data_IF_119724166324
#
_entry.id   IF_119724166324
#
_cell.length_a   1.000
_cell.length_b   1.000
_cell.length_c   1.000
_cell.angle_alpha   90.00
_cell.angle_beta   90.00
_cell.angle_gamma   90.00
#
_symmetry.space_group_name_H-M   'P 1'
#
loop_
_entity.id
_entity.type
_entity.pdbx_description
1 polymer ?
#
# COMPACT_ATOMS: atom_id res chain seq x y z
N UNK A 1 -25.52 -50.34 42.41
CA UNK A 1 -27.24 -50.24 42.77
C UNK A 1 -27.75 -49.61 41.22
N UNK A 2 -27.98 -50.67 40.28
CA UNK A 2 -29.82 -51.27 40.43
C UNK A 2 -30.66 -49.81 40.36
N UNK A 3 -31.84 -49.24 39.54
CA UNK A 3 -32.39 -49.98 38.85
C UNK A 3 -33.07 -49.73 37.67
N UNK A 4 -33.42 -50.70 36.58
CA UNK A 4 -34.17 -51.09 35.57
C UNK A 4 -35.54 -49.93 35.17
N UNK A 5 -36.41 -50.30 34.30
CA UNK A 5 -36.25 -51.51 33.12
C UNK A 5 -36.79 -50.94 31.98
N UNK A 6 -37.17 -51.37 30.85
CA UNK A 6 -37.95 -51.92 30.03
C UNK A 6 -39.51 -51.00 29.97
N UNK A 7 -39.51 -51.19 28.44
CA UNK A 7 -40.29 -51.77 27.49
C UNK A 7 -42.01 -51.31 27.76
N UNK A 8 -42.57 -50.67 27.14
CA UNK A 8 -43.73 -50.53 26.07
C UNK A 8 -44.27 -49.84 25.01
N UNK A 9 -43.80 -49.97 23.92
CA UNK A 9 -45.08 -50.36 23.37
C UNK A 9 -46.28 -49.20 23.13
N UNK A 10 -46.85 -48.97 21.84
CA UNK A 10 -47.40 -49.65 20.68
C UNK A 10 -48.25 -48.57 20.06
N UNK A 11 -48.54 -48.82 18.58
CA UNK A 11 -49.53 -48.13 17.95
C UNK A 11 -49.39 -47.25 17.69
N UNK A 12 -48.88 -47.08 15.68
CA UNK A 12 -49.07 -46.81 14.72
C UNK A 12 -50.87 -46.52 14.76
N UNK A 13 -51.57 -45.45 13.93
CA UNK A 13 -51.47 -45.43 12.69
C UNK A 13 -51.86 -43.62 12.00
N UNK A 14 -51.72 -43.92 10.74
CA UNK A 14 -51.85 -42.55 9.98
C UNK A 14 -50.53 -42.12 9.08
N UNK A 15 -50.25 -43.03 8.48
CA UNK A 15 -49.65 -42.51 7.16
C UNK A 15 -50.30 -42.20 5.88
N UNK A 16 -50.09 -40.26 5.69
CA UNK A 16 -50.83 -39.91 5.07
C UNK A 16 -49.75 -38.29 4.32
N UNK A 17 -49.12 -38.40 3.15
CA UNK A 17 -48.88 -37.70 2.36
C UNK A 17 -47.18 -36.41 3.33
N UNK A 18 -46.14 -36.49 3.42
CA UNK A 18 -45.14 -35.99 2.86
C UNK A 18 -44.67 -35.84 1.75
N UNK A 19 -44.96 -34.70 1.43
CA UNK A 19 -45.07 -34.29 -0.12
C UNK A 19 -43.78 -34.79 -0.89
N UNK A 20 -43.88 -35.52 -1.94
CA UNK A 20 -42.60 -35.71 -2.47
C UNK A 20 -41.25 -34.49 -3.03
N UNK A 21 -40.31 -34.44 -2.70
CA UNK A 21 -39.10 -33.77 -3.19
C UNK A 21 -39.34 -33.64 -5.09
N UNK A 22 -39.67 -32.83 -5.59
CA UNK A 22 -39.61 -32.58 -7.08
C UNK A 22 -37.95 -32.96 -7.46
N UNK A 23 -37.75 -33.37 -7.62
CA UNK A 23 -36.27 -33.82 -8.89
C UNK A 23 -36.96 -32.96 -10.22
N UNK A 24 -36.14 -31.74 -10.26
CA UNK A 24 -36.31 -31.47 -11.69
C UNK A 24 -35.00 -31.73 -12.23
N UNK A 25 -34.65 -31.46 -13.67
CA UNK A 25 -34.29 -32.35 -14.48
C UNK A 25 -32.37 -32.56 -14.53
N UNK A 26 -32.11 -33.53 -15.08
CA UNK A 26 -30.82 -33.50 -16.03
C UNK A 26 -30.52 -32.16 -16.79
N UNK A 27 -30.01 -31.32 -16.84
CA UNK A 27 -29.65 -30.46 -17.82
C UNK A 27 -27.79 -31.13 -18.29
N UNK A 28 -27.80 -31.90 -19.18
CA UNK A 28 -26.51 -32.03 -19.15
C UNK A 28 -25.33 -30.53 -18.91
N UNK A 29 -24.54 -31.43 -17.92
CA UNK A 29 -22.98 -30.73 -17.90
C UNK A 29 -22.50 -30.45 -19.65
N UNK A 30 -22.09 -29.74 -20.33
CA UNK A 30 -21.64 -29.33 -21.72
C UNK A 30 -20.15 -30.29 -21.23
N UNK A 31 -19.45 -30.81 -21.95
CA UNK A 31 -18.26 -31.81 -22.15
C UNK A 31 -17.51 -31.52 -21.72
N UNK A 32 -16.25 -31.95 -21.20
CA UNK A 32 -14.97 -31.95 -20.48
C UNK A 32 -14.46 -30.38 -21.14
N UNK A 33 -13.91 -29.22 -20.21
CA UNK A 33 -13.27 -28.28 -20.55
C UNK A 33 -11.66 -28.43 -20.37
N UNK A 34 -11.71 -29.41 -21.70
CA UNK A 34 -9.90 -30.31 -22.33
C UNK A 34 -9.85 -29.70 -23.87
N UNK A 35 -10.95 -29.13 -24.22
CA UNK A 35 -11.15 -28.77 -25.67
C UNK A 35 -11.76 -27.11 -25.89
N UNK A 36 -11.91 -26.68 -24.87
CA UNK A 36 -11.97 -24.44 -24.77
C UNK A 36 -10.84 -24.23 -25.04
N UNK A 37 -10.24 -24.19 -26.55
CA UNK A 37 -9.36 -23.08 -27.16
C UNK A 37 -8.86 -21.83 -26.99
N UNK A 38 -8.32 -21.78 -25.49
CA UNK A 38 -8.42 -20.58 -25.23
C UNK A 38 -8.09 -19.76 -25.95
N UNK A 39 -8.27 -18.21 -26.48
CA UNK A 39 -8.47 -17.20 -26.96
C UNK A 39 -6.91 -16.62 -26.75
N UNK A 40 -6.16 -16.48 -27.74
CA UNK A 40 -4.59 -15.68 -27.41
C UNK A 40 -4.24 -14.77 -26.80
N UNK A 41 -5.39 -13.87 -26.38
CA UNK A 41 -5.23 -12.38 -25.91
C UNK A 41 -5.35 -13.13 -24.62
N UNK A 42 -5.84 -14.27 -23.74
CA UNK A 42 -5.90 -14.58 -22.74
C UNK A 42 -5.12 -15.56 -22.15
N UNK A 43 -4.11 -16.15 -23.21
CA UNK A 43 -2.47 -16.71 -23.22
C UNK A 43 -1.53 -15.64 -23.09
N UNK A 44 -1.83 -14.51 -23.61
CA UNK A 44 -0.67 -13.69 -23.35
C UNK A 44 -0.97 -12.36 -22.02
N UNK A 45 -2.03 -12.65 -22.24
CA UNK A 45 -2.79 -12.40 -20.28
C UNK A 45 -1.69 -13.49 -18.99
N UNK A 46 -1.82 -14.55 -19.62
CA UNK A 46 -1.50 -15.37 -18.47
C UNK A 46 0.30 -14.88 -18.47
N UNK A 47 0.83 -14.83 -19.74
CA UNK A 47 2.44 -14.97 -19.83
C UNK A 47 2.46 -13.86 -19.02
N UNK A 48 2.31 -12.75 -19.37
CA UNK A 48 1.93 -11.27 -18.83
C UNK A 48 2.07 -11.68 -17.21
N UNK A 49 0.89 -12.09 -16.42
CA UNK A 49 1.00 -12.91 -15.16
C UNK A 49 1.96 -13.08 -14.71
N UNK A 50 2.66 -14.55 -15.20
CA UNK A 50 3.65 -15.09 -14.78
C UNK A 50 4.97 -14.50 -14.43
N UNK A 51 5.21 -13.39 -16.06
CA UNK A 51 6.07 -12.80 -16.13
C UNK A 51 6.51 -11.52 -14.53
N UNK A 52 5.07 -11.08 -14.50
CA UNK A 52 4.62 -10.41 -13.58
C UNK A 52 4.88 -11.35 -12.34
N UNK A 53 4.61 -12.39 -11.96
CA UNK A 53 4.66 -13.48 -10.54
C UNK A 53 6.16 -13.51 -10.70
N UNK A 54 7.12 -13.80 -11.37
CA UNK A 54 8.19 -14.22 -11.49
C UNK A 54 9.25 -12.99 -11.60
N UNK A 55 9.21 -11.76 -11.96
CA UNK A 55 10.01 -10.52 -11.28
C UNK A 55 9.94 -10.16 -9.53
N UNK A 56 8.58 -10.03 -9.19
CA UNK A 56 8.74 -10.16 -8.09
C UNK A 56 9.63 -11.32 -7.22
N UNK A 57 9.56 -12.25 -7.55
CA UNK A 57 10.66 -12.75 -6.67
C UNK A 57 12.47 -13.11 -7.21
N UNK A 58 12.29 -12.18 -8.16
CA UNK A 58 14.14 -11.78 -8.57
C UNK A 58 14.79 -10.96 -7.66
N UNK A 59 13.79 -9.98 -7.56
CA UNK A 59 13.80 -8.58 -6.25
C UNK A 59 14.22 -8.69 -5.25
N UNK A 60 14.08 -9.89 -4.61
CA UNK A 60 14.03 -10.13 -3.24
C UNK A 60 15.57 -11.50 -2.56
N UNK A 61 16.58 -10.52 -2.93
CA UNK A 61 17.72 -11.73 -2.19
C UNK A 61 17.71 -10.82 -0.81
N UNK A 62 17.13 -11.60 0.43
CA UNK A 62 17.32 -10.85 1.30
C UNK A 62 18.80 -10.49 2.25
N UNK A 63 19.88 -10.40 1.54
CA UNK A 63 20.90 -9.92 1.61
C UNK A 63 21.36 -8.41 1.10
N UNK A 64 20.44 -8.07 -0.37
CA UNK A 64 20.61 -6.93 -0.80
C UNK A 64 19.80 -5.82 0.27
N UNK A 65 18.27 -5.81 0.50
CA UNK A 65 17.86 -4.92 1.16
C UNK A 65 18.68 -4.78 2.58
N UNK A 66 19.26 -5.72 2.93
CA UNK A 66 19.84 -5.73 4.22
C UNK A 66 21.37 -4.52 3.96
N UNK A 67 21.79 -4.38 2.81
CA UNK A 67 22.97 -3.64 2.74
C UNK A 67 22.54 -2.01 2.21
N UNK A 68 21.18 -2.40 1.36
CA UNK A 68 20.58 -0.70 1.12
C UNK A 68 20.38 -0.31 2.59
N UNK A 69 19.75 -0.90 3.70
CA UNK A 69 19.45 -0.26 5.19
C UNK A 69 20.57 0.20 5.92
N UNK A 70 21.62 -1.26 5.80
CA UNK A 70 23.32 -0.75 6.22
C UNK A 70 23.96 0.67 5.99
N UNK A 71 23.49 1.04 4.12
CA UNK A 71 24.35 2.03 3.70
C UNK A 71 23.36 3.41 4.03
N UNK A 72 22.32 3.09 4.53
CA UNK A 72 21.30 4.28 4.66
C UNK A 72 21.22 4.73 6.35
N UNK A 73 22.01 3.85 7.62
CA UNK A 73 22.01 4.01 8.17
C UNK A 73 23.72 4.77 8.34
N UNK A 74 24.30 4.26 7.83
CA UNK A 74 25.30 4.90 7.92
C UNK A 74 25.69 6.45 7.40
N UNK A 75 24.86 6.43 5.90
CA UNK A 75 24.25 8.19 5.41
C UNK A 75 24.21 8.76 6.52
N UNK A 76 22.84 8.05 7.44
CA UNK A 76 22.33 9.09 8.38
C UNK A 76 23.51 9.48 9.15
N UNK A 77 24.52 8.49 10.16
CA UNK A 77 25.36 8.63 10.48
C UNK A 77 26.35 9.76 10.30
N UNK A 78 26.74 9.74 9.26
CA UNK A 78 27.69 10.70 8.50
C UNK A 78 27.08 11.93 8.32
N UNK A 79 25.35 11.95 8.03
CA UNK A 79 25.01 13.44 7.67
C UNK A 79 24.42 14.20 8.97
N UNK A 80 24.59 13.35 10.36
CA UNK A 80 24.28 13.64 11.53
C UNK A 80 22.88 14.13 11.29
N UNK A 81 22.01 13.34 10.87
CA UNK A 81 20.87 13.35 10.73
C UNK A 81 19.78 12.34 11.57
N UNK A 82 19.58 12.46 13.08
CA UNK A 82 19.21 11.58 14.14
C UNK A 82 18.13 11.27 13.47
N UNK A 83 16.80 11.89 12.46
CA UNK A 83 15.95 11.40 12.13
C UNK A 83 15.90 10.28 10.93
N UNK A 84 17.02 10.30 10.20
CA UNK A 84 17.54 9.13 9.29
C UNK A 84 17.84 8.00 10.02
N UNK A 85 18.87 8.19 10.97
CA UNK A 85 19.89 7.36 11.35
C UNK A 85 19.00 6.66 12.35
N UNK A 86 17.53 7.30 12.74
CA UNK A 86 16.55 6.73 13.77
C UNK A 86 15.61 5.54 13.08
N UNK A 87 15.20 5.82 12.23
CA UNK A 87 14.41 5.57 10.96
C UNK A 87 15.18 4.76 10.58
N UNK A 88 16.21 4.58 9.67
CA UNK A 88 16.68 3.41 9.05
C UNK A 88 17.39 2.26 10.21
N UNK A 89 17.77 3.07 11.38
CA UNK A 89 17.95 1.68 12.57
C UNK A 89 17.07 0.70 13.20
N UNK A 90 16.10 1.64 12.86
CA UNK A 90 14.70 0.78 13.66
C UNK A 90 14.65 0.08 12.76
N UNK A 91 14.45 0.44 11.25
CA UNK A 91 13.69 -0.84 9.80
C UNK A 91 15.05 -1.90 10.14
N UNK A 92 16.27 -1.69 10.28
CA UNK A 92 17.05 -2.70 10.49
C UNK A 92 17.26 -3.74 11.29
N UNK A 93 16.93 -3.21 12.37
CA UNK A 93 16.27 -3.87 13.18
C UNK A 93 14.79 -4.81 13.17
N UNK A 94 13.91 -3.91 12.46
CA UNK A 94 12.61 -4.57 12.24
C UNK A 94 13.42 -5.84 11.18
N UNK A 95 13.78 -5.64 9.90
CA UNK A 95 14.21 -6.42 8.87
C UNK A 95 15.14 -7.59 9.40
N UNK A 96 15.82 -7.30 10.46
CA UNK A 96 16.71 -8.35 11.06
C UNK A 96 16.58 -9.38 12.17
N UNK A 97 15.58 -8.92 13.11
CA UNK A 97 14.37 -9.72 13.82
C UNK A 97 13.12 -9.77 13.82
N UNK A 98 12.43 -9.13 13.17
CA UNK A 98 10.67 -8.79 12.59
C UNK A 98 9.90 -10.04 12.30
N UNK A 99 9.29 -10.80 12.32
CA UNK A 99 8.55 -11.52 11.28
C UNK A 99 8.41 -10.70 10.08
N UNK A 100 8.13 -11.75 9.00
CA UNK A 100 7.49 -11.29 7.44
C UNK A 100 6.12 -10.53 7.80
N UNK A 101 5.28 -10.54 8.31
CA UNK A 101 3.81 -9.87 9.01
C UNK A 101 4.43 -8.55 8.82
N UNK A 102 5.03 -7.84 10.00
CA UNK A 102 5.59 -6.93 10.43
C UNK A 102 5.60 -5.79 9.53
N UNK A 103 6.64 -6.31 8.56
CA UNK A 103 6.84 -5.13 7.48
C UNK A 103 6.02 -5.41 6.10
N UNK A 104 5.26 -6.18 5.90
CA UNK A 104 4.21 -5.85 5.35
C UNK A 104 3.01 -5.24 5.75
N UNK A 105 2.53 -4.88 7.10
CA UNK A 105 1.78 -4.10 7.61
C UNK A 105 2.63 -2.70 7.54
N UNK A 106 3.62 -2.90 7.80
CA UNK A 106 4.39 -1.43 8.20
C UNK A 106 4.43 -0.68 6.20
N UNK A 107 4.73 -1.77 5.56
CA UNK A 107 4.75 -0.91 4.22
C UNK A 107 3.11 -0.34 3.88
N UNK A 108 1.91 -1.13 4.27
CA UNK A 108 0.55 -1.19 4.04
C UNK A 108 0.04 0.39 4.66
N UNK A 109 0.48 0.48 5.94
CA UNK A 109 -0.15 1.14 6.58
C UNK A 109 0.94 2.72 7.06
N UNK A 110 2.24 2.82 6.80
CA UNK A 110 2.92 3.72 6.88
C UNK A 110 2.64 4.92 6.38
N UNK A 111 2.71 5.10 4.80
CA UNK A 111 2.31 5.86 4.45
C UNK A 111 1.09 6.44 4.58
N UNK A 112 0.14 5.69 4.59
CA UNK A 112 -1.61 6.09 5.10
C UNK A 112 -1.56 7.05 6.25
N UNK A 113 -0.79 6.43 7.48
CA UNK A 113 -0.77 6.68 8.80
C UNK A 113 0.07 8.38 8.78
N UNK A 114 1.64 8.22 8.07
CA UNK A 114 1.84 9.46 7.82
C UNK A 114 1.32 10.68 7.30
N UNK A 115 0.68 10.76 6.24
CA UNK A 115 0.10 11.85 5.63
C UNK A 115 -1.00 11.78 6.51
N UNK A 116 -1.55 11.10 7.38
CA UNK A 116 -3.10 11.63 8.28
C UNK A 116 -2.07 12.09 9.33
N UNK A 117 -0.98 12.40 9.98
CA UNK A 117 -0.35 12.37 10.64
C UNK A 117 -0.11 13.69 10.65
N UNK A 118 0.95 14.04 9.40
CA UNK A 118 1.11 15.50 8.78
C UNK A 118 -0.06 16.34 8.65
N UNK A 119 -1.71 15.37 8.42
CA UNK A 119 -2.74 16.21 8.08
C UNK A 119 -2.87 16.69 9.57
N UNK A 120 -3.39 16.14 10.71
CA UNK A 120 -3.36 16.49 11.46
C UNK A 120 -2.61 17.68 11.81
N UNK A 121 -1.19 17.57 12.11
CA UNK A 121 -0.35 18.53 12.35
C UNK A 121 -0.96 19.74 11.95
N UNK A 122 -0.80 19.39 10.42
CA UNK A 122 -1.39 21.51 9.85
C UNK A 122 -3.05 21.37 10.32
N UNK A 123 -3.51 20.51 10.72
CA UNK A 123 -4.49 21.85 10.96
C UNK A 123 -4.64 21.88 12.64
N UNK A 124 -3.89 21.13 13.40
CA UNK A 124 -3.63 21.75 14.92
C UNK A 124 -3.98 23.07 14.94
N UNK A 125 -3.59 24.16 14.30
CA UNK A 125 -3.37 25.70 14.49
C UNK A 125 -5.01 26.03 14.70
N UNK A 126 -5.85 25.24 13.78
CA UNK A 126 -7.15 25.82 14.05
C UNK A 126 -7.80 25.52 14.86
N UNK A 127 -7.35 23.72 15.62
CA UNK A 127 -8.05 23.57 16.56
C UNK A 127 -7.89 24.05 17.80
N UNK A 128 -6.55 25.22 18.11
CA UNK A 128 -5.94 25.74 19.12
C UNK A 128 -6.73 27.03 18.79
N UNK A 129 -7.30 27.46 18.58
CA UNK A 129 -8.16 28.78 17.90
C UNK A 129 -7.17 30.01 17.50
N UNK A 130 -5.60 29.12 17.33
CA UNK A 130 -5.03 30.52 16.84
C UNK A 130 -5.11 31.49 15.62
N UNK A 131 -5.87 30.52 14.46
CA UNK A 131 -6.00 31.24 13.39
C UNK A 131 -7.42 31.65 13.30
N UNK A 132 -7.94 32.82 13.67
CA UNK A 132 -9.52 33.29 13.45
C UNK A 132 -9.95 33.00 12.24
N UNK A 133 -10.87 32.33 11.95
CA UNK A 133 -12.01 31.55 10.89
C UNK A 133 -12.21 32.77 9.61
N UNK A 134 -12.21 34.38 10.22
CA UNK A 134 -12.43 35.51 9.96
C UNK A 134 -11.48 36.08 8.73
N UNK A 135 -10.32 36.19 9.46
CA UNK A 135 -8.72 36.17 9.09
C UNK A 135 -8.23 35.29 8.03
N UNK A 136 -8.38 34.10 8.28
CA UNK A 136 -8.09 33.20 7.59
C UNK A 136 -9.07 33.33 6.32
N UNK A 137 -10.36 33.71 6.19
CA UNK A 137 -11.24 33.75 4.76
C UNK A 137 -10.72 35.30 3.71
N UNK A 138 -10.73 35.89 4.67
CA UNK A 138 -9.46 37.30 4.03
C UNK A 138 -8.55 37.14 3.43
N UNK A 139 -7.15 35.87 3.99
CA UNK A 139 -6.13 35.92 3.74
C UNK A 139 -6.31 34.88 2.58
N UNK A 140 -7.21 34.28 1.87
CA UNK A 140 -7.52 33.14 1.13
C UNK A 140 -7.84 33.55 -0.14
N UNK A 141 -8.45 35.27 0.19
CA UNK A 141 -8.37 35.57 -1.57
C UNK A 141 -7.66 36.87 -1.68
N UNK A 142 -6.58 37.29 -0.31
CA UNK A 142 -5.05 37.77 -0.77
C UNK A 142 -4.08 37.06 -1.94
N UNK A 143 -3.65 37.86 -2.64
CA UNK A 143 -2.38 37.80 -3.77
C UNK A 143 -2.00 36.41 -3.43
N UNK A 144 -1.15 36.87 -2.15
CA UNK A 144 -0.67 35.02 -1.32
C UNK A 144 -1.34 33.97 -1.32
N UNK A 145 -2.86 34.25 -0.68
CA UNK A 145 -3.65 33.31 -0.67
C UNK A 145 -3.92 32.31 -1.80
N UNK A 146 -4.30 33.35 -2.65
CA UNK A 146 -4.85 32.67 -4.29
C UNK A 146 -3.56 31.64 -4.72
N UNK A 147 -2.12 32.22 -4.84
CA UNK A 147 -0.81 31.77 -5.25
C UNK A 147 -0.67 30.04 -3.96
N UNK A 148 -1.03 30.21 -2.72
CA UNK A 148 -1.07 28.77 -1.99
C UNK A 148 -1.97 28.08 -2.05
N UNK A 149 -3.22 28.50 -2.60
CA UNK A 149 -4.32 27.41 -3.44
C UNK A 149 -3.82 26.63 -4.57
N UNK A 150 -2.91 27.64 -5.21
CA UNK A 150 -2.62 27.39 -6.53
C UNK A 150 -1.70 26.06 -6.42
N UNK A 151 -1.16 26.02 -5.56
CA UNK A 151 0.17 25.62 -5.19
C UNK A 151 -0.06 24.56 -4.25
N UNK A 152 -0.98 24.60 -3.74
CA UNK A 152 -1.63 23.22 -2.67
C UNK A 152 -2.43 22.49 -3.60
N UNK A 153 -3.18 22.99 -4.62
CA UNK A 153 -3.88 22.05 -5.97
C UNK A 153 -2.94 21.31 -6.56
N UNK A 154 -1.98 21.85 -7.26
CA UNK A 154 -1.17 21.27 -7.96
C UNK A 154 0.13 20.59 -7.24
N UNK A 155 0.38 20.52 -5.68
CA UNK A 155 1.40 19.73 -5.27
C UNK A 155 0.39 17.78 -5.08
N UNK A 156 -0.83 18.56 -4.52
CA UNK A 156 -1.99 16.92 -4.45
C UNK A 156 -1.61 16.31 -5.23
N UNK A 157 -2.06 17.10 -7.05
CA UNK A 157 -1.60 16.40 -7.92
C UNK A 157 -0.19 15.78 -8.24
N UNK A 158 0.47 16.71 -8.20
CA UNK A 158 2.09 16.35 -7.74
C UNK A 158 2.45 15.07 -6.81
N UNK A 159 1.71 14.75 -5.63
CA UNK A 159 1.71 13.89 -4.99
C UNK A 159 0.82 12.44 -5.35
N UNK A 160 -0.47 12.46 -5.84
CA UNK A 160 -1.03 11.41 -6.77
C UNK A 160 -0.28 10.95 -7.16
N UNK A 161 0.42 11.20 -8.61
CA UNK A 161 1.24 10.55 -9.52
C UNK A 161 2.20 10.37 -9.00
N UNK A 162 3.22 10.63 -7.90
CA UNK A 162 3.91 10.15 -7.32
C UNK A 162 3.89 8.75 -6.44
N UNK A 163 2.39 8.69 -5.64
CA UNK A 163 2.37 7.17 -5.58
C UNK A 163 1.69 6.84 -6.20
N UNK A 164 1.59 6.76 -7.48
CA UNK A 164 1.02 6.13 -8.39
C UNK A 164 2.41 5.56 -8.89
N UNK A 165 3.37 6.30 -9.75
CA UNK A 165 4.58 6.08 -9.96
C UNK A 165 5.40 5.23 -8.75
N UNK A 166 5.47 5.01 -7.56
CA UNK A 166 5.84 4.54 -6.52
C UNK A 166 5.72 2.76 -7.08
N UNK A 167 3.88 2.76 -6.97
CA UNK A 167 3.59 1.64 -6.45
C UNK A 167 3.19 0.48 -8.42
N UNK A 168 3.83 1.43 -9.35
CA UNK A 168 4.26 0.65 -10.59
C UNK A 168 5.59 0.22 -10.87
N UNK A 169 6.56 0.70 -10.13
CA UNK A 169 7.67 0.65 -10.54
C UNK A 169 8.79 1.17 -9.01
N UNK A 170 8.46 0.13 -8.26
CA UNK A 170 9.52 0.50 -7.12
C UNK A 170 11.09 0.27 -7.29
N UNK A 171 11.99 -0.19 -7.85
CA UNK A 171 13.41 0.29 -8.95
C UNK A 171 13.04 1.49 -8.77
N UNK A 172 12.15 2.52 -9.16
CA UNK A 172 13.02 3.95 -9.01
C UNK A 172 12.90 4.38 -7.76
N UNK A 173 12.29 4.31 -6.61
CA UNK A 173 12.26 4.43 -5.42
C UNK A 173 13.83 4.32 -4.55
N UNK A 174 14.50 3.21 -4.93
CA UNK A 174 15.35 3.16 -4.72
C UNK A 174 16.62 4.23 -5.22
N UNK A 175 16.38 4.38 -6.22
CA UNK A 175 16.88 5.72 -7.07
C UNK A 175 17.00 6.89 -6.57
N UNK A 176 15.61 7.35 -5.87
CA UNK A 176 15.11 8.71 -4.90
C UNK A 176 15.42 8.43 -3.65
N UNK A 177 15.79 7.77 -3.00
CA UNK A 177 16.34 7.53 -1.75
C UNK A 177 17.25 8.02 -1.44
N UNK A 178 18.36 7.05 -2.53
CA UNK A 178 20.05 7.39 -2.68
C UNK A 178 19.81 8.75 -3.03
N UNK A 179 19.14 9.51 -4.13
CA UNK A 179 19.79 10.70 -4.05
C UNK A 179 19.09 11.89 -3.68
N UNK A 180 18.12 11.67 -2.79
CA UNK A 180 17.63 12.76 -1.52
C UNK A 180 19.11 12.59 -0.47
N UNK A 181 19.57 10.70 -0.17
CA UNK A 181 20.76 11.09 0.83
C UNK A 181 22.06 11.70 0.22
N UNK A 182 22.26 11.77 -1.29
CA UNK A 182 23.14 12.72 -1.76
C UNK A 182 23.35 14.10 -1.40
N UNK A 183 21.47 14.33 -1.59
CA UNK A 183 21.24 15.57 -1.64
C UNK A 183 21.29 16.20 0.13
N UNK A 184 21.16 15.83 0.51
CA UNK A 184 21.18 16.00 2.18
C UNK A 184 22.38 16.29 2.71
N UNK A 185 23.39 15.24 2.19
CA UNK A 185 25.03 15.03 2.50
C UNK A 185 25.93 16.47 1.77
N UNK A 186 25.21 16.65 0.59
CA UNK A 186 25.93 18.09 -0.17
C UNK A 186 25.09 19.68 0.01
N UNK A 187 23.63 19.26 0.40
CA UNK A 187 23.30 20.72 0.05
C UNK A 187 23.03 21.48 1.31
N UNK A 188 22.69 20.27 2.34
CA UNK A 188 22.81 20.55 3.98
C UNK A 188 21.01 20.52 3.91
N UNK A 189 20.19 19.94 3.21
CA UNK A 189 18.88 19.67 3.22
C UNK A 189 18.25 18.89 4.21
N UNK A 190 16.71 19.18 4.33
CA UNK A 190 16.25 17.84 5.19
C UNK A 190 15.38 16.94 4.03
N UNK A 191 15.67 15.70 4.11
CA UNK A 191 14.62 14.78 3.44
C UNK A 191 13.40 14.74 3.31
N UNK A 192 12.96 15.19 2.18
CA UNK A 192 11.60 15.37 2.67
C UNK A 192 10.67 14.23 1.82
N UNK A 193 11.62 12.78 1.88
CA UNK A 193 11.78 11.29 1.90
C UNK A 193 10.79 11.56 0.10
N UNK A 194 10.61 10.16 -0.05
CA UNK A 194 10.56 9.86 -1.55
C UNK A 194 9.29 10.18 -2.21
N UNK A 195 8.49 10.79 -1.63
CA UNK A 195 7.48 11.17 -2.33
C UNK A 195 6.98 12.50 -2.87
N UNK A 196 8.25 13.54 -2.31
CA UNK A 196 7.88 14.53 -3.12
C UNK A 196 9.25 14.45 -4.20
N UNK A 197 10.43 13.33 -4.21
CA UNK A 197 10.69 13.52 -5.15
C UNK A 197 9.95 12.48 -6.27
N UNK A 198 8.97 11.93 -6.10
CA UNK A 198 8.57 10.89 -6.70
C UNK A 198 7.64 11.40 -7.49
N UNK A 199 7.07 12.62 -7.32
CA UNK A 199 5.95 13.40 -7.69
C UNK A 199 6.65 14.11 -8.48
N UNK A 200 7.86 14.65 -8.23
CA UNK A 200 8.53 15.68 -9.36
C UNK A 200 9.11 14.87 -10.60
N UNK A 201 9.46 13.13 -10.30
CA UNK A 201 9.69 12.23 -11.19
C UNK A 201 8.96 12.35 -12.29
N UNK A 202 7.30 11.81 -11.37
CA UNK A 202 6.32 11.45 -12.25
C UNK A 202 6.17 12.45 -13.24
N UNK A 203 6.06 13.78 -12.99
CA UNK A 203 6.16 14.81 -13.54
C UNK A 203 7.13 14.70 -15.09
N UNK A 204 8.27 14.92 -14.20
CA UNK A 204 9.64 14.71 -15.67
C UNK A 204 9.51 14.00 -16.46
N UNK A 205 9.07 12.52 -16.23
CA UNK A 205 8.70 11.34 -16.59
C UNK A 205 7.85 11.82 -17.62
N UNK A 206 6.77 12.07 -17.66
CA UNK A 206 5.90 12.54 -18.12
C UNK A 206 6.23 12.99 -19.35
N UNK A 207 6.76 14.47 -19.21
CA UNK A 207 7.28 15.12 -20.08
C UNK A 207 8.48 14.89 -21.11
N UNK A 208 9.66 14.11 -20.45
CA UNK A 208 10.56 13.72 -21.31
C UNK A 208 10.14 12.10 -21.85
N UNK A 209 9.60 11.48 -21.33
CA UNK A 209 9.05 10.37 -22.34
C UNK A 209 8.24 10.64 -23.55
N UNK A 210 9.13 10.35 -24.71
CA UNK A 210 8.20 10.43 -25.83
C UNK A 210 6.65 9.66 -25.98
#
# INVERSE_FOLDING_TARGET
MFTRGRAAGSHRPGSLRAVPQATPPHHRFPAPVSALTIPETCRASQEWRRAHIDWKRREGRPVEGKLVLLVLVAAGLLGRNDLVATAAAALLIFATLGPASVLDFLEEYTLSLGILLLLISLLLPFARGHLGLAQAAVQMVSLPGLVAVVVGALSAWLAAQGVNLLQHRPETMLGMVMGSVMGVLWLEGIPAGPLVAAGLAAVLLRFLGP
#
